data_IF_584284225315
#
_entry.id   IF_584284225315
#
_cell.length_a   1.000
_cell.length_b   1.000
_cell.length_c   1.000
_cell.angle_alpha   90.00
_cell.angle_beta   90.00
_cell.angle_gamma   90.00
#
_symmetry.space_group_name_H-M   'P 1'
#
loop_
_entity.id
_entity.type
_entity.pdbx_description
1 polymer ?
#
# COMPACT_ATOMS: atom_id res chain seq x y z
N UNK A 1 32.26 13.01 -33.87
CA UNK A 1 31.59 13.11 -35.21
C UNK A 1 30.24 12.27 -34.90
N UNK A 2 30.76 11.05 -34.46
CA UNK A 2 29.76 10.00 -34.14
C UNK A 2 28.18 10.56 -33.41
N UNK A 3 28.49 11.54 -32.34
CA UNK A 3 26.86 11.79 -32.19
C UNK A 3 26.60 12.66 -32.75
N UNK A 4 26.78 13.22 -34.27
CA UNK A 4 26.06 14.03 -34.86
C UNK A 4 25.62 13.25 -35.90
N UNK A 5 25.70 11.98 -36.34
CA UNK A 5 24.94 11.15 -37.24
C UNK A 5 23.69 10.36 -36.33
N UNK A 6 23.09 10.04 -37.73
CA UNK A 6 21.77 9.64 -37.69
C UNK A 6 21.24 8.51 -36.69
N UNK A 7 20.20 8.24 -35.95
CA UNK A 7 20.22 7.21 -34.66
C UNK A 7 20.66 5.99 -35.42
N UNK A 8 19.93 5.42 -36.35
CA UNK A 8 19.94 4.43 -36.95
C UNK A 8 21.78 3.98 -37.18
N UNK A 9 22.48 5.34 -37.99
CA UNK A 9 24.05 4.87 -38.17
C UNK A 9 24.16 4.31 -37.02
N UNK A 10 23.79 5.46 -35.84
CA UNK A 10 24.50 5.34 -34.30
C UNK A 10 24.43 3.88 -33.85
N UNK A 11 22.76 3.60 -33.68
CA UNK A 11 22.47 1.93 -33.39
C UNK A 11 23.78 0.74 -33.98
N UNK A 12 24.24 1.28 -35.22
CA UNK A 12 25.13 0.39 -36.33
C UNK A 12 26.57 0.11 -35.80
N UNK A 13 26.51 1.71 -35.24
CA UNK A 13 28.15 1.72 -34.78
C UNK A 13 28.48 0.93 -33.20
N UNK A 14 26.81 1.27 -32.53
CA UNK A 14 27.08 0.14 -31.06
C UNK A 14 27.19 -0.66 -31.62
N UNK A 15 26.42 -1.64 -32.38
CA UNK A 15 26.91 -2.99 -32.53
C UNK A 15 27.88 -3.47 -33.22
N UNK A 16 28.04 -2.85 -33.92
CA UNK A 16 29.91 -2.76 -34.53
C UNK A 16 31.13 -2.49 -33.65
N UNK A 17 30.70 -1.85 -32.52
CA UNK A 17 31.76 -2.42 -31.47
C UNK A 17 31.85 -2.90 -30.70
N UNK A 18 30.46 -3.52 -30.41
CA UNK A 18 30.45 -4.61 -29.50
C UNK A 18 31.07 -5.98 -30.16
N UNK A 19 30.35 -5.89 -31.37
CA UNK A 19 31.15 -7.37 -32.60
C UNK A 19 32.48 -7.04 -32.26
N UNK A 20 33.73 -6.17 -32.60
CA UNK A 20 34.73 -5.72 -32.97
C UNK A 20 35.69 -6.07 -31.77
N UNK A 21 34.83 -5.50 -30.62
CA UNK A 21 35.54 -5.80 -28.97
C UNK A 21 35.77 -7.10 -28.70
N UNK A 22 34.37 -7.67 -28.73
CA UNK A 22 34.26 -8.84 -28.17
C UNK A 22 35.16 -9.83 -29.18
N UNK A 23 35.61 -10.00 -30.72
CA UNK A 23 36.52 -10.62 -31.75
C UNK A 23 37.87 -9.79 -30.74
N UNK A 24 38.09 -8.45 -30.83
CA UNK A 24 39.49 -8.33 -30.60
C UNK A 24 39.82 -7.20 -29.03
N UNK A 25 39.60 -8.01 -27.76
CA UNK A 25 39.66 -7.38 -27.01
C UNK A 25 40.38 -6.15 -26.41
N UNK A 26 41.83 -5.97 -27.06
CA UNK A 26 42.80 -4.82 -27.29
C UNK A 26 42.34 -3.56 -27.75
N UNK A 27 41.25 -3.50 -28.65
CA UNK A 27 40.85 -2.87 -29.07
C UNK A 27 39.73 -1.98 -28.12
N UNK A 28 39.28 -2.29 -27.03
CA UNK A 28 38.61 -2.24 -26.22
C UNK A 28 38.47 -0.64 -25.65
N UNK A 29 39.43 -0.21 -24.76
CA UNK A 29 40.12 0.96 -24.44
C UNK A 29 40.01 2.41 -25.70
N UNK A 30 39.82 1.79 -26.96
CA UNK A 30 39.71 2.96 -28.33
C UNK A 30 38.54 3.18 -28.11
N UNK A 31 37.55 2.34 -27.96
CA UNK A 31 35.87 2.51 -27.99
C UNK A 31 35.09 3.01 -26.91
N UNK A 32 35.62 2.65 -26.00
CA UNK A 32 34.78 3.48 -24.74
C UNK A 32 34.67 4.86 -25.04
N UNK A 33 35.68 5.31 -25.01
CA UNK A 33 35.40 7.33 -25.59
C UNK A 33 34.56 7.08 -26.02
N UNK A 34 34.16 6.50 -27.43
CA UNK A 34 32.55 6.27 -28.23
C UNK A 34 32.17 5.94 -27.45
N UNK A 35 31.58 4.75 -27.22
CA UNK A 35 30.58 4.84 -26.35
C UNK A 35 30.14 5.44 -25.42
N UNK A 36 31.02 6.13 -24.53
CA UNK A 36 30.54 7.56 -23.43
C UNK A 36 29.60 8.26 -23.84
N UNK A 37 30.48 8.77 -25.29
CA UNK A 37 29.97 9.94 -26.33
C UNK A 37 28.27 9.52 -26.91
N UNK A 38 27.97 8.67 -27.02
CA UNK A 38 26.88 8.18 -27.31
C UNK A 38 25.88 7.71 -25.99
N UNK A 39 26.21 7.84 -25.20
CA UNK A 39 25.73 7.80 -23.63
C UNK A 39 24.44 8.74 -23.55
N UNK A 40 25.07 9.65 -23.99
CA UNK A 40 24.97 11.34 -24.42
C UNK A 40 23.81 11.87 -25.95
N UNK A 41 23.82 10.71 -26.48
CA UNK A 41 22.63 10.98 -27.84
C UNK A 41 21.22 10.92 -27.36
N UNK A 42 20.33 12.03 -28.44
CA UNK A 42 19.49 12.29 -28.72
C UNK A 42 17.90 11.00 -28.75
N UNK A 43 18.84 9.89 -28.86
CA UNK A 43 17.95 8.99 -29.18
C UNK A 43 18.31 7.74 -28.11
N UNK A 44 16.79 7.80 -27.28
CA UNK A 44 16.60 6.68 -26.02
C UNK A 44 16.89 5.65 -26.72
N UNK A 45 16.78 5.09 -27.93
CA UNK A 45 17.16 3.76 -28.51
C UNK A 45 18.81 3.86 -28.63
N UNK A 46 19.77 4.50 -29.05
CA UNK A 46 21.16 4.48 -29.04
C UNK A 46 21.64 4.54 -27.51
N UNK A 47 20.75 5.42 -26.84
CA UNK A 47 21.54 5.36 -24.80
C UNK A 47 21.47 4.12 -24.56
N UNK A 48 20.06 3.16 -24.50
CA UNK A 48 20.02 2.15 -24.22
C UNK A 48 20.96 1.13 -24.54
N UNK A 49 20.98 1.23 -25.63
CA UNK A 49 21.72 0.00 -26.61
C UNK A 49 23.82 0.74 -25.73
N UNK A 50 23.84 1.49 -25.89
CA UNK A 50 25.16 2.06 -25.65
C UNK A 50 25.66 1.63 -24.21
N UNK A 51 24.50 1.86 -23.20
CA UNK A 51 24.77 1.64 -22.00
C UNK A 51 25.27 0.10 -21.88
N UNK A 52 23.76 -0.79 -22.43
CA UNK A 52 24.29 -2.17 -22.55
C UNK A 52 25.40 -2.42 -23.11
N UNK A 53 26.31 -2.53 -24.35
CA UNK A 53 27.36 -2.41 -24.65
C UNK A 53 28.62 -1.80 -23.58
N UNK A 54 28.58 -0.34 -23.03
CA UNK A 54 29.35 -0.01 -21.69
C UNK A 54 29.28 -1.48 -20.81
N UNK A 55 28.85 -1.80 -20.08
CA UNK A 55 28.77 -2.73 -19.13
C UNK A 55 29.36 -3.85 -19.95
N UNK A 56 29.47 -4.46 -20.90
CA UNK A 56 29.76 -5.50 -21.57
C UNK A 56 31.04 -5.38 -21.52
N UNK A 57 31.52 -4.18 -22.39
CA UNK A 57 33.10 -4.06 -22.27
C UNK A 57 34.06 -3.50 -21.30
N UNK A 58 33.58 -3.24 -20.36
CA UNK A 58 33.94 -2.84 -19.10
C UNK A 58 33.14 -2.79 -17.51
N UNK A 59 34.36 -3.46 -16.90
CA UNK A 59 33.32 -3.56 -15.56
C UNK A 59 33.86 -2.66 -14.61
N UNK A 60 34.79 -1.46 -15.18
CA UNK A 60 34.95 -0.47 -14.11
C UNK A 60 33.87 0.24 -13.11
N UNK A 61 33.82 0.68 -11.91
CA UNK A 61 33.17 0.92 -11.31
C UNK A 61 32.20 2.55 -12.38
N UNK A 62 33.08 3.06 -12.88
CA UNK A 62 32.98 4.74 -13.46
C UNK A 62 31.91 4.08 -14.61
N UNK A 63 32.46 3.13 -15.28
CA UNK A 63 31.18 2.61 -16.71
C UNK A 63 29.68 1.69 -16.21
N UNK A 64 30.24 1.37 -14.74
CA UNK A 64 29.35 0.91 -14.30
C UNK A 64 28.14 1.47 -13.97
N UNK A 65 28.57 2.50 -13.29
CA UNK A 65 28.12 3.57 -12.44
C UNK A 65 26.82 4.48 -13.55
N UNK A 66 28.34 4.68 -14.88
CA UNK A 66 27.45 5.68 -15.86
C UNK A 66 26.43 5.13 -16.49
N UNK A 67 26.29 3.80 -17.08
CA UNK A 67 25.45 2.55 -17.30
C UNK A 67 24.38 3.19 -16.86
N UNK A 68 24.05 2.79 -15.77
CA UNK A 68 23.48 2.26 -14.53
C UNK A 68 22.24 3.97 -14.73
N UNK A 69 23.25 4.97 -14.27
CA UNK A 69 22.56 5.94 -14.42
C UNK A 69 21.77 6.64 -15.56
N UNK A 70 22.24 6.18 -16.46
CA UNK A 70 21.75 6.03 -18.09
C UNK A 70 20.53 5.48 -18.25
N UNK A 71 20.36 4.24 -17.52
CA UNK A 71 19.16 3.63 -17.28
C UNK A 71 18.19 4.00 -16.73
N UNK A 72 18.46 4.94 -15.58
CA UNK A 72 17.54 4.63 -14.75
C UNK A 72 17.30 6.11 -15.24
N UNK A 73 17.92 6.91 -15.97
CA UNK A 73 17.37 8.52 -16.43
C UNK A 73 16.21 7.89 -17.59
N UNK A 74 16.80 7.30 -18.45
CA UNK A 74 16.00 6.51 -19.57
C UNK A 74 14.30 5.75 -18.83
N UNK A 75 14.32 5.38 -17.66
CA UNK A 75 12.88 5.15 -17.31
C UNK A 75 12.16 5.79 -16.79
N UNK A 76 13.00 6.96 -16.10
CA UNK A 76 12.47 8.17 -15.68
C UNK A 76 11.44 9.24 -16.65
N UNK A 77 12.75 9.52 -17.78
CA UNK A 77 11.86 10.61 -19.17
C UNK A 77 11.10 9.73 -19.95
N UNK A 78 11.23 8.56 -19.84
CA UNK A 78 9.99 8.13 -21.45
C UNK A 78 8.89 7.81 -21.09
N UNK A 79 7.94 7.83 -21.74
CA UNK A 79 6.64 8.08 -21.26
C UNK A 79 5.82 6.45 -21.40
N UNK A 80 6.11 5.55 -22.07
CA UNK A 80 5.75 4.45 -22.72
C UNK A 80 5.99 3.41 -20.94
N UNK A 81 5.08 2.78 -20.60
CA UNK A 81 5.29 1.32 -19.67
C UNK A 81 5.86 0.81 -19.45
N UNK A 82 5.85 0.07 -20.96
CA UNK A 82 6.73 -1.05 -21.33
C UNK A 82 7.76 -0.62 -21.50
N UNK A 83 8.62 0.57 -22.17
CA UNK A 83 9.55 0.51 -22.58
C UNK A 83 10.35 0.87 -20.97
N UNK A 84 9.91 1.74 -19.74
CA UNK A 84 10.07 1.56 -18.45
C UNK A 84 10.47 0.35 -17.84
N UNK A 85 9.68 -0.50 -18.02
CA UNK A 85 9.85 -2.42 -17.27
C UNK A 85 10.77 -2.91 -18.46
N UNK A 86 10.86 -2.73 -19.76
CA UNK A 86 11.93 -3.26 -20.44
C UNK A 86 13.56 -2.79 -19.70
N UNK A 87 14.09 -1.55 -19.68
CA UNK A 87 14.83 -0.87 -19.16
C UNK A 87 15.05 -1.28 -17.82
N UNK A 88 13.83 -1.32 -16.86
CA UNK A 88 14.17 -1.83 -15.61
C UNK A 88 14.51 -2.89 -15.14
N UNK A 89 13.77 -3.88 -16.25
CA UNK A 89 14.62 -5.50 -16.34
C UNK A 89 15.71 -5.60 -17.01
N UNK A 90 16.59 -4.86 -17.51
CA UNK A 90 17.88 -4.51 -17.60
C UNK A 90 18.94 -4.35 -16.80
N UNK A 91 17.99 -2.77 -15.67
CA UNK A 91 18.81 -2.42 -14.83
C UNK A 91 18.96 -3.63 -13.38
N UNK A 92 17.43 -4.52 -13.69
CA UNK A 92 17.47 -5.42 -12.25
C UNK A 92 18.47 -6.78 -13.03
N UNK A 93 19.20 -6.88 -14.37
CA UNK A 93 19.86 -7.74 -14.64
C UNK A 93 21.46 -7.41 -14.01
N UNK A 94 21.69 -6.50 -14.09
CA UNK A 94 23.16 -6.01 -13.81
C UNK A 94 23.20 -6.10 -12.20
N UNK A 95 22.13 -6.40 -11.37
CA UNK A 95 22.43 -6.77 -10.01
C UNK A 95 23.08 -8.31 -9.66
N UNK A 96 22.64 -8.93 -10.48
CA UNK A 96 23.11 -10.52 -10.66
C UNK A 96 24.76 -10.67 -10.83
N UNK A 97 25.31 -9.65 -10.94
CA UNK A 97 26.85 -9.10 -11.11
C UNK A 97 27.24 -8.44 -10.03
N UNK A 98 27.90 -9.53 -8.67
CA UNK A 98 28.31 -8.99 -7.24
C UNK A 98 28.66 -7.36 -7.86
N UNK A 99 30.09 -7.46 -8.50
CA UNK A 99 30.65 -6.33 -9.18
C UNK A 99 30.02 -4.76 -8.89
N UNK A 100 29.02 -5.39 -10.42
CA UNK A 100 27.69 -4.33 -10.22
C UNK A 100 27.17 -4.11 -9.37
N UNK A 101 26.09 -4.81 -8.68
CA UNK A 101 25.56 -4.71 -7.00
C UNK A 101 26.18 -3.85 -6.28
N UNK A 102 27.44 -3.35 -6.07
CA UNK A 102 28.29 -3.01 -5.18
C UNK A 102 28.59 -1.54 -5.54
N UNK A 103 28.75 -1.20 -6.98
CA UNK A 103 28.14 0.27 -7.43
C UNK A 103 26.79 0.99 -7.00
N UNK A 104 25.88 -0.45 -7.81
CA UNK A 104 24.67 0.43 -7.71
C UNK A 104 23.93 0.20 -6.49
N UNK A 105 24.53 -0.26 -5.29
CA UNK A 105 24.25 0.79 -4.13
C UNK A 105 24.37 2.18 -3.54
N UNK A 106 25.59 2.49 -4.54
CA UNK A 106 25.28 4.18 -4.21
C UNK A 106 24.50 4.96 -4.96
N UNK A 107 23.34 4.45 -6.05
CA UNK A 107 22.68 4.74 -7.02
C UNK A 107 20.92 4.50 -6.28
N UNK A 108 20.67 4.10 -5.37
CA UNK A 108 19.73 3.48 -4.66
C UNK A 108 18.37 5.20 -4.56
N UNK A 109 18.86 5.91 -4.48
CA UNK A 109 18.10 7.00 -4.53
C UNK A 109 17.88 7.73 -5.68
N UNK A 110 18.93 7.32 -6.96
CA UNK A 110 18.17 7.31 -8.28
C UNK A 110 17.25 6.41 -8.45
N UNK A 111 17.65 5.47 -7.95
CA UNK A 111 16.92 4.55 -8.30
C UNK A 111 15.27 4.78 -7.51
N UNK A 112 14.65 5.42 -6.80
CA UNK A 112 13.43 5.63 -5.88
C UNK A 112 12.94 6.69 -6.79
N UNK A 113 13.52 7.34 -7.72
CA UNK A 113 13.40 8.75 -8.53
C UNK A 113 12.22 8.30 -9.18
N UNK A 114 12.25 6.89 -9.39
CA UNK A 114 10.93 6.08 -10.48
C UNK A 114 9.85 6.40 -10.38
N UNK A 115 10.04 6.44 -8.35
CA UNK A 115 8.56 5.77 -8.23
C UNK A 115 7.65 7.03 -8.48
N UNK A 116 8.14 8.27 -9.38
CA UNK A 116 7.24 9.21 -10.11
C UNK A 116 6.40 8.67 -11.37
N UNK A 117 6.37 7.53 -12.13
CA UNK A 117 5.92 6.60 -13.15
C UNK A 117 4.39 6.78 -12.46
N UNK A 118 3.78 6.98 -12.87
CA UNK A 118 1.97 6.48 -12.61
C UNK A 118 1.88 5.33 -12.37
N UNK A 119 2.30 4.17 -13.24
CA UNK A 119 2.21 2.78 -13.30
C UNK A 119 2.82 1.96 -11.92
N UNK A 120 1.62 1.29 -11.82
CA UNK A 120 2.62 0.03 -10.66
C UNK A 120 3.04 -1.11 -10.38
N UNK A 121 3.70 -1.39 -11.58
CA UNK A 121 4.11 -2.31 -12.18
C UNK A 121 5.81 -1.86 -12.34
N UNK A 122 5.76 -0.62 -12.31
CA UNK A 122 7.18 0.15 -12.68
C UNK A 122 7.37 0.44 -11.50
N UNK A 123 6.61 0.94 -10.34
CA UNK A 123 6.89 1.37 -9.15
C UNK A 123 7.19 -0.45 -8.05
N UNK A 124 6.73 -1.05 -8.57
CA UNK A 124 6.45 -2.45 -7.70
C UNK A 124 7.91 -2.93 -7.97
N UNK A 125 8.73 -2.76 -9.30
CA UNK A 125 10.51 -3.35 -9.58
C UNK A 125 11.00 -2.37 -9.38
N UNK A 126 11.00 -1.28 -9.45
CA UNK A 126 11.48 -0.12 -9.06
C UNK A 126 11.83 -0.25 -7.43
N UNK A 127 10.76 -0.57 -6.86
CA UNK A 127 11.00 -0.79 -5.33
C UNK A 127 11.35 -1.77 -4.71
N UNK A 128 11.34 -3.18 -5.40
CA UNK A 128 11.69 -4.24 -5.20
C UNK A 128 13.72 -4.07 -5.49
N UNK A 129 13.92 -3.35 -6.81
CA UNK A 129 15.36 -3.30 -6.55
C UNK A 129 16.05 -2.36 -5.92
N UNK A 130 15.64 -1.43 -5.12
CA UNK A 130 15.79 -0.44 -4.19
C UNK A 130 15.94 -1.08 -3.14
N UNK A 131 15.21 -2.26 -2.98
CA UNK A 131 15.15 -3.19 -1.44
C UNK A 131 16.49 -3.93 -1.49
N UNK A 132 16.51 -4.48 -2.49
CA UNK A 132 18.43 -5.28 -3.18
C UNK A 132 19.35 -4.75 -2.75
N UNK A 133 19.18 -3.34 -3.32
CA UNK A 133 20.41 -2.52 -3.58
C UNK A 133 21.11 -1.82 -1.91
N UNK A 134 19.69 -1.66 -1.23
CA UNK A 134 19.73 -0.82 0.30
C UNK A 134 20.19 -1.69 1.61
N UNK A 135 21.46 -0.97 2.02
CA UNK A 135 22.28 -1.06 3.38
C UNK A 135 22.03 0.03 4.66
N UNK A 136 22.99 -0.61 5.61
CA UNK A 136 22.48 0.39 6.98
C UNK A 136 23.38 1.89 6.43
N UNK A 137 23.82 2.36 5.28
CA UNK A 137 24.11 3.83 5.24
C UNK A 137 23.12 4.49 4.37
N UNK A 138 22.23 4.33 3.73
CA UNK A 138 21.57 4.51 2.82
C UNK A 138 20.10 4.17 3.38
N UNK A 139 19.46 3.62 4.32
CA UNK A 139 18.27 3.10 4.62
C UNK A 139 17.53 4.09 5.20
N UNK A 140 18.35 4.89 6.19
CA UNK A 140 17.52 6.51 6.73
C UNK A 140 17.09 6.88 5.27
N UNK A 141 17.73 7.56 4.17
CA UNK A 141 17.26 7.98 3.70
C UNK A 141 16.53 7.92 2.81
N UNK A 142 16.34 6.61 2.29
CA UNK A 142 15.54 5.53 1.64
C UNK A 142 14.27 5.34 2.48
N UNK A 143 13.80 5.64 3.86
CA UNK A 143 12.60 5.88 4.54
C UNK A 143 11.90 7.03 4.52
N UNK A 144 12.79 7.76 4.57
CA UNK A 144 12.36 9.51 4.55
C UNK A 144 11.68 9.52 3.12
N UNK A 145 12.39 8.99 1.77
CA UNK A 145 11.20 9.14 0.61
C UNK A 145 10.18 8.48 0.13
N UNK A 146 10.01 7.38 0.89
CA UNK A 146 8.95 6.39 1.29
C UNK A 146 8.32 7.29 2.16
N UNK A 147 8.48 7.78 3.05
CA UNK A 147 7.63 8.39 4.02
C UNK A 147 6.88 9.92 3.53
N UNK A 148 7.79 9.88 2.20
CA UNK A 148 7.19 11.47 1.38
C UNK A 148 5.91 11.10 0.52
N UNK A 149 6.59 9.78 -0.04
CA UNK A 149 5.56 8.76 -0.98
C UNK A 149 4.60 8.52 -0.39
N UNK A 150 4.54 8.31 1.07
CA UNK A 150 2.75 8.14 1.84
C UNK A 150 2.25 9.00 1.73
N UNK A 151 2.81 10.42 2.25
CA UNK A 151 2.23 11.56 2.44
C UNK A 151 1.64 12.21 0.98
N UNK A 152 1.99 11.78 -0.22
CA UNK A 152 1.56 12.05 -1.43
C UNK A 152 0.30 11.19 -1.80
N UNK A 153 0.22 10.31 -1.37
CA UNK A 153 -1.05 9.22 -1.63
C UNK A 153 -2.30 9.60 -0.57
N UNK A 154 -2.35 10.28 0.58
CA UNK A 154 -3.02 11.31 1.14
C UNK A 154 -4.63 11.69 0.92
N UNK A 155 -3.78 12.66 -0.53
CA UNK A 155 -5.09 13.65 -1.28
C UNK A 155 -5.23 13.10 -2.25
N UNK A 156 -5.30 11.96 -2.66
CA UNK A 156 -5.16 11.69 -4.37
C UNK A 156 -5.74 9.91 -4.31
N UNK A 157 -7.37 9.82 -4.53
CA UNK A 157 -7.74 8.69 -4.31
C UNK A 157 -8.60 8.48 -5.82
N UNK A 158 -7.66 7.73 -6.31
CA UNK A 158 -7.95 6.76 -7.37
C UNK A 158 -7.56 5.36 -7.27
N UNK A 159 -7.98 4.06 -8.10
CA UNK A 159 -7.73 2.94 -7.42
C UNK A 159 -6.38 2.08 -7.62
N UNK A 160 -5.42 2.85 -8.13
CA UNK A 160 -3.70 2.82 -8.55
C UNK A 160 -3.22 3.47 -7.05
N UNK A 161 -4.42 4.25 -6.32
CA UNK A 161 -3.68 4.63 -5.18
C UNK A 161 -3.75 3.82 -4.44
N UNK A 162 -5.01 3.17 -4.20
CA UNK A 162 -5.17 1.79 -3.23
C UNK A 162 -3.97 0.84 -2.81
N UNK A 163 -3.70 0.40 -4.38
CA UNK A 163 -2.56 -0.15 -4.68
C UNK A 163 -1.38 -0.14 -4.61
N UNK A 164 -1.09 1.18 -4.75
CA UNK A 164 0.05 1.72 -4.29
C UNK A 164 0.46 2.26 -2.75
N UNK A 165 -0.57 2.80 -2.02
CA UNK A 165 -0.79 3.06 -0.36
C UNK A 165 -0.11 1.42 -0.09
N UNK A 166 -0.62 0.20 -0.39
CA UNK A 166 -0.35 -0.98 0.08
C UNK A 166 0.90 -1.49 -0.27
N UNK A 167 1.49 -1.00 -1.42
CA UNK A 167 3.14 -1.24 -1.99
C UNK A 167 3.94 -1.02 -0.84
N UNK A 168 3.86 0.78 -0.63
CA UNK A 168 4.43 1.43 0.28
C UNK A 168 4.47 0.90 1.68
N UNK A 169 3.27 0.37 2.13
CA UNK A 169 3.47 -0.48 3.59
C UNK A 169 3.49 -1.32 3.74
N UNK A 170 4.08 -2.36 3.03
CA UNK A 170 4.93 -3.57 2.63
C UNK A 170 6.07 -3.51 2.47
N UNK A 171 6.35 -2.28 2.32
CA UNK A 171 8.08 -1.99 1.41
C UNK A 171 9.09 -1.19 2.65
N UNK A 172 7.82 -0.24 3.63
CA UNK A 172 8.06 0.00 4.73
C UNK A 172 8.06 -1.07 6.12
N UNK A 173 7.43 -2.06 6.44
CA UNK A 173 7.65 -3.13 6.40
C UNK A 173 8.65 -4.07 6.41
N UNK A 174 8.67 -4.09 5.56
CA UNK A 174 10.41 -5.12 5.53
C UNK A 174 11.84 -4.43 5.46
N UNK A 175 11.61 -3.15 5.35
CA UNK A 175 12.58 -1.68 5.70
C UNK A 175 12.93 -2.27 7.37
N UNK A 176 11.86 -2.40 7.96
CA UNK A 176 11.47 -1.90 9.53
C UNK A 176 12.28 -3.03 9.92
N UNK A 177 12.28 -4.49 9.60
CA UNK A 177 11.98 -5.87 9.73
C UNK A 177 13.70 -6.29 9.74
N UNK A 178 14.07 -5.40 8.48
CA UNK A 178 15.47 -5.82 7.97
C UNK A 178 16.22 -4.89 8.78
N UNK A 179 16.03 -3.76 9.06
CA UNK A 179 16.95 -2.31 9.88
C UNK A 179 15.93 -2.21 11.25
N UNK A 180 16.36 -2.39 12.06
CA UNK A 180 15.24 -2.40 13.41
C UNK A 180 15.34 -0.80 13.78
N UNK A 181 16.76 -0.01 13.51
CA UNK A 181 16.92 0.82 13.72
C UNK A 181 16.18 2.20 13.18
N UNK A 182 15.68 1.47 12.10
CA UNK A 182 14.24 2.74 11.77
C UNK A 182 13.26 2.85 11.93
N UNK A 183 12.99 1.42 12.59
CA UNK A 183 11.69 0.87 12.68
C UNK A 183 10.62 1.89 14.02
N UNK A 184 11.33 2.89 14.95
CA UNK A 184 10.85 3.66 15.47
C UNK A 184 10.50 4.82 14.88
N UNK A 185 10.93 5.09 13.92
CA UNK A 185 10.06 6.02 12.97
C UNK A 185 9.56 6.21 11.83
N UNK A 186 9.13 4.27 11.81
CA UNK A 186 8.68 3.51 10.37
C UNK A 186 6.95 3.67 11.47
N UNK A 187 6.85 3.05 12.36
CA UNK A 187 6.22 2.78 13.37
C UNK A 187 4.79 3.96 13.12
N UNK A 188 4.86 5.26 13.43
CA UNK A 188 3.48 6.28 13.29
C UNK A 188 3.27 6.21 11.94
N UNK A 189 4.28 6.21 11.32
CA UNK A 189 3.78 6.40 9.52
C UNK A 189 2.59 5.70 9.27
N UNK A 190 3.04 3.98 9.78
CA UNK A 190 1.99 2.81 9.37
C UNK A 190 1.22 2.92 10.24
N UNK A 191 0.79 2.94 11.29
CA UNK A 191 -0.31 3.17 11.92
C UNK A 191 -1.48 4.34 11.49
N UNK A 192 -1.20 5.62 11.02
CA UNK A 192 -2.37 6.72 10.58
C UNK A 192 -2.62 5.55 9.27
N UNK A 193 -2.08 4.34 8.58
CA UNK A 193 -2.77 4.07 7.46
C UNK A 193 -4.06 3.24 8.22
N UNK A 194 -4.31 2.71 9.26
CA UNK A 194 -5.47 2.05 9.75
C UNK A 194 -6.26 2.77 9.80
N UNK A 195 -6.55 4.10 9.54
CA UNK A 195 -7.65 4.80 9.26
C UNK A 195 -8.10 4.94 7.47
N UNK A 196 -7.23 4.48 6.84
CA UNK A 196 -7.10 4.43 5.51
C UNK A 196 -8.32 3.35 5.01
N UNK A 197 -9.50 3.89 3.91
CA UNK A 197 -10.82 3.50 3.03
C UNK A 197 -10.05 1.75 2.43
N UNK A 198 -8.49 1.83 1.92
CA UNK A 198 -8.16 0.45 1.42
C UNK A 198 -7.65 -0.50 3.13
N UNK A 199 -8.63 -1.62 3.13
CA UNK A 199 -9.24 -2.31 4.03
C UNK A 199 -7.68 -3.35 3.91
N UNK A 200 -6.90 -3.56 2.69
CA UNK A 200 -5.93 -4.55 2.04
C UNK A 200 -4.70 -4.11 2.88
N UNK A 201 -4.19 -2.52 2.84
CA UNK A 201 -3.05 -1.62 3.52
C UNK A 201 -3.23 -1.81 5.05
N UNK A 202 -4.41 -1.57 5.72
CA UNK A 202 -4.66 -1.71 6.87
C UNK A 202 -4.32 -2.81 7.85
N UNK A 203 -4.82 -4.02 6.84
CA UNK A 203 -4.57 -5.33 7.41
C UNK A 203 -3.22 -5.62 7.56
N UNK A 204 -2.10 -5.11 5.91
CA UNK A 204 -0.80 -5.04 6.05
C UNK A 204 0.26 -4.71 7.40
N UNK A 205 -0.82 -3.36 7.88
CA UNK A 205 -0.37 -2.56 8.65
C UNK A 205 0.02 -3.81 10.49
N UNK A 206 -1.49 -3.98 10.55
CA UNK A 206 -1.56 -5.04 12.01
C UNK A 206 -0.87 -5.89 11.71
N UNK A 207 -0.72 -6.74 10.54
CA UNK A 207 0.90 -7.71 10.54
C UNK A 207 1.69 -6.87 11.09
N UNK A 208 2.32 -5.79 10.37
CA UNK A 208 3.82 -5.51 11.01
C UNK A 208 3.55 -5.12 11.83
N UNK A 209 2.53 -4.44 12.99
CA UNK A 209 2.47 -3.86 13.95
C UNK A 209 2.62 -5.62 15.03
N UNK A 210 1.83 -5.91 14.73
CA UNK A 210 1.90 -8.04 15.71
C UNK A 210 3.87 -8.03 15.60
N UNK A 211 4.53 -8.34 14.61
CA UNK A 211 5.25 -8.61 14.05
C UNK A 211 6.27 -8.11 14.76
N UNK A 212 6.31 -6.17 14.72
CA UNK A 212 7.04 -5.50 15.37
C UNK A 212 7.12 -5.44 16.47
N UNK A 213 5.73 -5.74 17.66
CA UNK A 213 5.78 -5.55 18.97
C UNK A 213 6.55 -7.25 19.29
N UNK A 214 6.83 -8.24 19.15
CA UNK A 214 7.57 -9.33 19.15
C UNK A 214 8.66 -8.96 18.91
N UNK A 215 9.15 -8.51 17.41
CA UNK A 215 10.71 -8.57 17.32
C UNK A 215 11.51 -7.21 17.70
N UNK A 216 10.45 -6.40 18.43
CA UNK A 216 11.14 -4.87 18.87
C UNK A 216 10.51 -4.78 20.43
N UNK A 217 10.84 -5.84 21.39
CA UNK A 217 10.16 -5.54 22.93
C UNK A 217 10.65 -3.77 23.84
N UNK A 218 11.58 -3.77 23.12
CA UNK A 218 11.84 -1.84 23.42
C UNK A 218 10.72 -1.33 22.91
N UNK A 219 10.03 -1.10 22.13
CA UNK A 219 9.05 -0.26 20.88
C UNK A 219 7.97 -0.94 21.01
N UNK A 220 7.42 -2.05 22.06
CA UNK A 220 6.21 -2.05 22.33
C UNK A 220 4.90 -1.03 22.35
N UNK A 221 6.07 -0.79 23.91
CA UNK A 221 5.28 0.55 24.25
C UNK A 221 4.82 1.44 23.22
N UNK A 222 6.03 2.26 22.65
CA UNK A 222 5.50 2.95 21.55
C UNK A 222 4.40 2.51 20.41
N UNK A 223 4.26 1.20 20.05
CA UNK A 223 3.55 0.48 19.06
C UNK A 223 2.56 0.70 20.05
N UNK A 224 1.91 0.35 20.96
CA UNK A 224 0.15 0.18 21.84
C UNK A 224 -0.23 1.24 22.04
N UNK A 225 0.49 2.62 22.30
CA UNK A 225 0.69 3.84 22.64
C UNK A 225 0.22 4.50 21.30
N UNK A 226 0.51 3.95 19.83
CA UNK A 226 -0.39 4.88 18.51
C UNK A 226 -1.00 3.69 18.03
N UNK A 227 -1.31 2.92 18.61
CA UNK A 227 -2.54 2.05 18.19
C UNK A 227 -3.30 2.47 19.12
N UNK A 228 -3.47 2.58 20.32
CA UNK A 228 -4.47 2.92 21.07
C UNK A 228 -5.08 4.54 20.49
N UNK A 229 -4.44 4.88 20.06
CA UNK A 229 -4.49 6.65 19.64
C UNK A 229 -5.56 6.56 18.10
N UNK A 230 -4.83 5.53 17.78
CA UNK A 230 -5.06 5.30 16.06
C UNK A 230 -6.64 4.76 16.05
N UNK A 231 -6.80 3.86 17.10
CA UNK A 231 -7.95 2.99 17.27
C UNK A 231 -9.08 3.55 16.85
N UNK A 232 -9.89 4.53 17.43
CA UNK A 232 -10.82 5.62 17.12
C UNK A 232 -11.28 5.76 15.89
N UNK A 233 -10.24 5.67 14.74
CA UNK A 233 -10.25 6.51 13.60
C UNK A 233 -9.85 5.50 12.39
N UNK A 234 -10.64 3.91 12.87
CA UNK A 234 -10.36 2.85 11.93
C UNK A 234 -11.94 2.81 11.83
N UNK A 235 -12.02 2.25 10.44
CA UNK A 235 -13.65 2.53 9.74
C UNK A 235 -14.33 0.69 9.75
N UNK A 236 -12.94 0.07 9.64
CA UNK A 236 -13.04 -1.21 9.02
C UNK A 236 -13.67 -2.03 9.90
N UNK A 237 -14.23 -3.17 9.94
CA UNK A 237 -14.70 -3.94 11.58
C UNK A 237 -13.71 -4.95 11.37
N UNK A 238 -13.41 -5.03 10.34
CA UNK A 238 -12.47 -6.60 10.30
C UNK A 238 -11.18 -6.06 10.85
N UNK A 239 -10.34 -4.94 10.28
CA UNK A 239 -9.16 -4.11 10.56
C UNK A 239 -9.57 -4.23 12.39
N UNK A 240 -10.63 -3.64 13.17
CA UNK A 240 -10.90 -3.00 14.53
C UNK A 240 -11.14 -4.49 15.46
N UNK A 241 -11.60 -5.42 15.13
CA UNK A 241 -11.29 -6.93 15.33
C UNK A 241 -10.05 -7.21 15.69
N UNK A 242 -9.34 -7.37 14.25
CA UNK A 242 -7.88 -7.34 14.78
C UNK A 242 -7.13 -6.45 15.68
N UNK A 243 -7.52 -5.28 15.63
CA UNK A 243 -6.90 -4.40 16.39
C UNK A 243 -7.23 -4.81 17.95
N UNK A 244 -8.27 -5.04 18.38
CA UNK A 244 -8.90 -5.37 19.80
C UNK A 244 -7.95 -6.52 20.04
N UNK A 245 -7.61 -7.63 19.18
CA UNK A 245 -7.13 -8.61 19.77
C UNK A 245 -5.42 -8.35 19.96
N UNK A 246 -4.75 -7.50 19.17
CA UNK A 246 -3.38 -7.00 19.10
C UNK A 246 -3.72 -6.16 20.67
N UNK A 247 -4.57 -5.86 21.00
CA UNK A 247 -4.62 -4.63 22.30
C UNK A 247 -4.67 -5.50 23.58
N UNK A 248 -5.40 -6.71 23.51
CA UNK A 248 -5.69 -7.40 24.63
C UNK A 248 -4.54 -8.53 24.74
N UNK A 249 -3.88 -8.62 23.50
CA UNK A 249 -2.56 -9.63 23.85
C UNK A 249 -1.82 -9.41 24.67
N UNK A 250 -1.33 -7.67 24.45
CA UNK A 250 0.04 -7.30 24.47
C UNK A 250 0.18 -5.87 25.40
N UNK A 251 -1.71 -5.69 25.66
CA UNK A 251 -1.51 -4.35 26.83
C UNK A 251 -1.93 -4.89 28.17
N UNK A 252 -0.55 -4.53 29.05
CA UNK A 252 -0.64 -4.81 30.23
C UNK A 252 -0.71 -3.63 31.33
N UNK A 253 -0.96 -4.13 32.79
CA UNK A 253 -0.97 -2.51 33.60
C UNK A 253 -2.38 -1.69 33.53
N UNK A 254 -1.67 -0.02 33.78
CA UNK A 254 -2.92 0.59 33.63
C UNK A 254 -3.46 1.00 32.46
N UNK A 255 -2.16 0.66 31.21
CA UNK A 255 -3.01 0.66 30.21
C UNK A 255 -4.49 0.56 29.24
N UNK A 256 -4.65 -0.80 30.62
CA UNK A 256 -6.01 -1.52 30.10
C UNK A 256 -7.04 -0.52 30.21
N UNK A 257 -7.05 0.33 30.80
CA UNK A 257 -8.27 1.46 31.03
C UNK A 257 -8.66 1.79 29.73
N UNK A 258 -7.54 2.69 29.29
CA UNK A 258 -7.20 3.06 27.90
C UNK A 258 -8.01 2.50 27.03
N UNK A 259 -7.41 1.35 26.94
CA UNK A 259 -7.97 0.50 25.62
C UNK A 259 -9.41 0.54 25.94
N UNK A 260 -9.92 0.08 27.31
CA UNK A 260 -11.18 0.23 27.13
C UNK A 260 -11.76 1.33 26.59
N UNK A 261 -11.56 2.22 27.80
CA UNK A 261 -12.21 3.50 27.08
C UNK A 261 -12.35 4.01 25.19
N UNK A 262 -10.96 4.14 24.78
CA UNK A 262 -11.05 4.07 23.84
C UNK A 262 -12.00 2.85 22.75
N UNK A 263 -12.33 1.77 23.28
CA UNK A 263 -13.21 0.66 22.86
C UNK A 263 -15.03 1.36 22.65
N UNK A 264 -14.50 1.50 24.06
CA UNK A 264 -16.37 2.28 24.21
C UNK A 264 -17.02 3.59 23.75
N UNK A 265 -15.37 4.61 23.45
CA UNK A 265 -15.91 5.96 22.43
C UNK A 265 -16.62 5.13 21.07
N UNK A 266 -15.95 3.91 20.61
CA UNK A 266 -15.98 3.80 18.92
C UNK A 266 -17.76 2.89 18.63
N UNK A 267 -17.74 2.17 20.05
CA UNK A 267 -18.73 1.53 20.23
C UNK A 267 -19.92 2.54 19.93
N UNK A 268 -19.75 3.33 21.01
CA UNK A 268 -21.09 4.61 21.29
C UNK A 268 -21.69 3.75 22.22
N UNK A 269 -23.67 4.49 22.18
CA UNK A 269 -24.35 3.95 23.17
C UNK A 269 -24.75 2.41 22.75
N UNK A 270 -24.07 1.66 23.93
CA UNK A 270 -24.56 0.48 23.43
C UNK A 270 -26.02 -0.15 23.73
N UNK A 271 -26.36 -0.35 22.51
CA UNK A 271 -28.19 -0.97 22.64
C UNK A 271 -29.00 -1.48 23.75
N UNK A 272 -28.28 -2.09 24.12
CA UNK A 272 -28.39 -3.58 24.83
C UNK A 272 -28.41 -2.70 26.57
N UNK A 273 -28.28 -1.79 26.95
CA UNK A 273 -28.19 -1.04 28.07
C UNK A 273 -29.48 -0.44 28.06
N UNK A 274 -29.35 0.39 26.68
CA UNK A 274 -30.74 0.99 26.97
C UNK A 274 -32.25 0.45 26.91
N UNK A 275 -32.01 -1.27 26.25
CA UNK A 275 -32.91 -1.97 25.98
C UNK A 275 -33.16 -2.90 26.93
N UNK A 276 -32.20 -2.89 27.62
CA UNK A 276 -32.58 -4.03 29.06
C UNK A 276 -33.14 -2.30 30.09
N UNK A 277 -32.52 -1.31 30.05
CA UNK A 277 -33.32 -0.25 30.74
C UNK A 277 -34.83 0.39 30.97
N UNK A 278 -34.77 0.34 29.69
CA UNK A 278 -36.33 0.36 28.80
C UNK A 278 -37.56 -1.06 28.92
N UNK A 279 -36.71 -2.38 28.63
CA UNK A 279 -37.35 -3.22 29.80
C UNK A 279 -38.07 -3.46 30.79
N UNK A 280 -36.92 -2.99 32.07
CA UNK A 280 -36.89 -2.69 33.29
C UNK A 280 -37.83 -1.08 33.74
N UNK A 281 -37.56 -0.17 32.53
CA UNK A 281 -38.93 0.94 32.93
C UNK A 281 -40.06 0.43 32.32
N UNK A 282 -40.47 -0.51 31.82
CA UNK A 282 -41.77 -0.97 31.45
C UNK A 282 -41.74 0.03 30.40
N UNK A 283 -41.37 0.77 28.92
CA UNK A 283 -41.15 1.47 27.67
C UNK A 283 -41.76 0.27 27.08
N UNK A 284 -43.26 0.34 26.41
CA UNK A 284 -42.98 -0.68 25.42
C UNK A 284 -42.09 -0.39 24.25
N UNK A 285 -41.74 -1.67 23.27
CA UNK A 285 -40.84 -1.62 22.36
C UNK A 285 -41.75 -1.43 21.55
N UNK A 286 -40.62 -0.72 20.13
CA UNK A 286 -41.25 0.43 19.26
C UNK A 286 -41.53 -0.83 18.31
N UNK A 287 -41.50 -2.29 17.88
CA UNK A 287 -42.16 -2.99 17.64
C UNK A 287 -43.87 -2.81 17.46
N UNK A 288 -44.41 -1.89 18.35
CA UNK A 288 -46.30 -1.48 18.13
C UNK A 288 -46.17 -0.19 17.63
N UNK A 289 -45.22 0.50 16.59
CA UNK A 289 -45.36 1.45 16.56
C UNK A 289 -45.20 1.81 14.94
N UNK A 290 -45.02 0.74 14.27
CA UNK A 290 -45.32 0.82 12.54
C UNK A 290 -46.44 0.13 12.20
N UNK A 291 -47.52 0.07 12.77
CA UNK A 291 -48.91 -0.40 11.97
C UNK A 291 -49.90 0.89 12.55
N UNK A 292 -49.83 2.21 11.88
CA UNK A 292 -51.01 3.16 12.22
C UNK A 292 -50.48 4.36 11.69
N UNK A 293 -50.81 4.28 10.04
CA UNK A 293 -50.31 5.50 9.60
C UNK A 293 -50.42 5.82 8.49
N UNK A 294 -51.04 5.06 7.41
CA UNK A 294 -51.92 5.86 6.38
C UNK A 294 -53.38 6.16 6.05
N UNK A 295 -53.57 7.10 6.17
CA UNK A 295 -54.67 8.11 5.88
C UNK A 295 -55.25 7.92 4.39
N UNK A 296 -56.77 7.28 3.96
CA UNK A 296 -56.84 7.38 3.06
C UNK A 296 -58.17 8.25 2.90
N UNK A 297 -58.41 9.04 1.88
CA UNK A 297 -58.93 9.63 1.94
C UNK A 297 -59.47 10.27 0.21
N UNK A 298 -60.22 9.25 0.06
CA UNK A 298 -61.21 9.45 -1.03
C UNK A 298 -61.55 10.34 -2.14
N UNK A 299 -61.86 9.19 -3.50
CA UNK A 299 -62.99 9.39 -4.46
C UNK A 299 -62.17 8.66 -5.95
N UNK A 300 -63.20 8.27 -5.96
CA UNK A 300 -64.29 7.94 -7.19
C UNK A 300 -63.89 6.62 -8.26
N UNK A 301 -65.08 5.72 -7.86
CA UNK A 301 -65.12 4.83 -8.96
C UNK A 301 -64.96 3.61 -9.25
N UNK A 302 -65.80 2.75 -9.15
CA UNK A 302 -66.13 1.55 -9.94
C UNK A 302 -66.08 0.07 -9.61
N UNK A 303 -66.93 -0.48 -9.50
CA UNK A 303 -67.50 -2.29 -9.61
C UNK A 303 -66.35 -3.18 -8.67
N UNK A 304 -67.43 -3.77 -7.51
CA UNK A 304 -67.56 -5.20 -7.76
C UNK A 304 -66.64 -6.06 -7.52
N UNK A 305 -66.26 -6.56 -6.52
CA UNK A 305 -66.45 -8.51 -6.03
C UNK A 305 -65.36 -9.07 -4.98
N UNK A 306 -65.93 -8.90 -3.89
CA UNK A 306 -66.15 -10.13 -2.93
C UNK A 306 -64.60 -10.54 -2.87
N UNK A 307 -64.37 -10.50 -0.92
CA UNK A 307 -64.10 -11.83 -0.59
C UNK A 307 -63.60 -11.39 1.17
N UNK A 308 -64.26 -12.40 1.66
CA UNK A 308 -64.14 -12.95 3.33
C UNK A 308 -62.46 -12.07 4.07
N UNK A 309 -62.92 -11.70 4.49
CA UNK A 309 -61.62 -11.05 5.69
C UNK A 309 -61.83 -12.05 7.04
N UNK A 310 -61.17 -13.12 7.18
CA UNK A 310 -61.12 -13.56 8.59
C UNK A 310 -60.39 -12.85 9.71
N UNK A 311 -61.22 -12.63 10.73
CA UNK A 311 -60.23 -11.76 11.51
C UNK A 311 -59.23 -13.15 12.67
N UNK A 312 -58.04 -12.67 12.62
CA UNK A 312 -56.95 -12.83 12.96
C UNK A 312 -56.83 -12.74 14.91
N UNK A 313 -57.24 -13.53 15.73
CA UNK A 313 -57.79 -13.07 17.01
C UNK A 313 -56.21 -13.19 17.31
N UNK A 314 -55.80 -12.44 19.05
CA UNK A 314 -54.19 -12.55 19.43
C UNK A 314 -54.27 -12.83 20.62
N UNK A 315 -53.43 -14.34 20.18
CA UNK A 315 -53.36 -15.27 21.29
C UNK A 315 -52.16 -14.49 22.84
N UNK A 316 -52.67 -14.37 23.66
CA UNK A 316 -52.01 -13.33 24.79
C UNK A 316 -51.14 -14.57 25.26
N UNK A 317 -49.88 -14.73 26.08
CA UNK A 317 -49.79 -15.97 26.77
C UNK A 317 -49.42 -15.62 28.04
N UNK A 318 -50.13 -16.44 28.88
CA UNK A 318 -50.13 -15.87 30.49
C UNK A 318 -48.60 -16.31 31.21
N UNK A 319 -47.98 -15.71 32.31
CA UNK A 319 -47.54 -16.10 32.82
C UNK A 319 -46.42 -17.47 33.00
N UNK A 320 -47.81 -18.17 33.18
CA UNK A 320 -46.73 -19.84 33.15
C UNK A 320 -46.92 -20.70 32.25
N UNK A 321 -46.84 -19.72 30.64
CA UNK A 321 -46.49 -20.03 29.52
C UNK A 321 -47.77 -20.39 28.75
N UNK A 322 -49.18 -20.27 29.13
CA UNK A 322 -50.17 -21.31 28.32
C UNK A 322 -50.71 -19.95 27.56
N UNK A 323 -51.23 -20.23 26.38
CA UNK A 323 -51.98 -19.08 25.35
C UNK A 323 -53.48 -19.26 25.79
N UNK A 324 -53.41 -17.88 25.33
CA UNK A 324 -55.16 -17.53 26.16
C UNK A 324 -55.71 -16.78 24.93
N UNK A 325 -56.68 -17.16 24.21
CA UNK A 325 -57.52 -16.60 23.24
C UNK A 325 -58.79 -15.51 24.09
N UNK A 326 -58.90 -13.83 23.78
CA UNK A 326 -59.84 -13.05 23.93
C UNK A 326 -61.09 -12.92 22.67
N UNK A 327 -61.84 -13.54 22.64
CA UNK A 327 -62.84 -13.33 21.63
C UNK A 327 -63.96 -12.52 22.41
N UNK A 328 -63.82 -11.49 21.94
CA UNK A 328 -64.88 -9.90 22.10
C UNK A 328 -66.08 -10.18 21.41
N UNK A 329 -67.35 -10.31 21.86
CA UNK A 329 -68.71 -10.07 21.30
C UNK A 329 -69.41 -8.74 21.76
#
# INVERSE_FOLDING_TARGET
>A
QVHSFGDILQLVIVELIYKVCHANPAERSRFIRCIYNLLNSSSNAVRYESAGTLITLSLAPTAIKAAASCYIELIVKESDNNVKLIVLDRLIAMKENENMEKVMQDLVMDVLRVLAAPDIEVRRKALALAMDLVYSRNIGEMVLVLKKEVAKTHNVEHEDTGKYRQLLVRTLHTCSIKFPDVAATVIPVLVEFLSDTNELAAADVLIFIREAIQKFPALSGLIIEHLIEAFPQIKSSKIHRAAVWILGEYVEGPQIIEVIDAIQQTLGDVPMVEAEQRRLSGDPTEEQSQQQGYPAGVSGNGSSSTTTSTTNAINKVTSDGTYATQSAY
#
